data_IF_332789851752
#
_entry.id   IF_332789851752
#
_cell.length_a   1.000
_cell.length_b   1.000
_cell.length_c   1.000
_cell.angle_alpha   90.00
_cell.angle_beta   90.00
_cell.angle_gamma   90.00
#
_symmetry.space_group_name_H-M   'P 1'
#
loop_
_entity.id
_entity.type
_entity.pdbx_description
1 polymer ?
2 non-polymer ?
#
# COMPACT_ATOMS: atom_id res chain seq x y z
N UNK A 6 8.51 6.26 -6.91
CA UNK A 6 7.52 6.83 -5.98
C UNK A 6 6.25 7.32 -6.67
N UNK A 7 6.39 7.80 -7.89
CA UNK A 7 5.27 8.34 -8.65
C UNK A 7 4.27 7.23 -8.97
N UNK A 8 4.78 6.17 -9.55
CA UNK A 8 4.00 5.07 -9.92
C UNK A 8 3.65 4.18 -8.79
N UNK A 9 4.47 4.17 -7.80
CA UNK A 9 4.17 3.46 -6.57
C UNK A 9 2.95 4.08 -5.88
N UNK A 10 2.94 5.39 -5.81
CA UNK A 10 1.84 6.15 -5.30
C UNK A 10 0.58 5.86 -6.12
N UNK A 11 0.81 5.58 -7.39
CA UNK A 11 -0.24 5.26 -8.32
C UNK A 11 -0.64 3.75 -8.18
N UNK A 12 0.31 2.94 -7.71
CA UNK A 12 0.12 1.52 -7.50
C UNK A 12 -0.94 1.31 -6.45
N UNK A 13 -0.71 1.90 -5.29
CA UNK A 13 -1.59 1.78 -4.10
C UNK A 13 -3.06 2.16 -4.36
N UNK A 14 -3.33 2.81 -5.47
CA UNK A 14 -4.64 3.20 -5.83
C UNK A 14 -5.51 1.97 -6.22
N UNK A 15 -4.92 0.97 -6.87
CA UNK A 15 -5.66 -0.21 -7.28
C UNK A 15 -4.92 -1.50 -6.85
N UNK A 16 -3.62 -1.38 -6.65
CA UNK A 16 -2.79 -2.47 -6.26
C UNK A 16 -2.59 -2.45 -4.77
N UNK A 17 -2.70 -3.62 -4.19
CA UNK A 17 -2.70 -3.90 -2.76
C UNK A 17 -1.61 -3.13 -2.04
N UNK A 18 -0.39 -3.43 -2.40
CA UNK A 18 0.74 -2.66 -1.98
C UNK A 18 1.10 -2.86 -0.56
N UNK A 19 0.36 -3.69 0.10
CA UNK A 19 0.58 -3.93 1.47
C UNK A 19 1.79 -4.79 1.69
N UNK A 20 2.78 -4.18 2.30
CA UNK A 20 4.04 -4.80 2.52
C UNK A 20 3.91 -5.96 3.46
N UNK A 21 4.32 -7.08 3.00
CA UNK A 21 4.34 -8.26 3.75
C UNK A 21 5.62 -8.35 4.58
N UNK A 22 5.50 -7.92 5.84
CA UNK A 22 6.55 -7.97 6.88
C UNK A 22 7.92 -7.44 6.35
N UNK A 23 7.86 -6.37 5.59
CA UNK A 23 9.02 -5.66 5.01
C UNK A 23 9.81 -6.47 3.96
N UNK A 24 10.22 -7.67 4.30
CA UNK A 24 11.10 -8.48 3.46
C UNK A 24 10.40 -8.96 2.18
N UNK A 25 9.13 -9.38 2.28
CA UNK A 25 8.42 -9.91 1.12
C UNK A 25 8.00 -8.74 0.21
N UNK A 26 8.00 -7.54 0.80
CA UNK A 26 7.70 -6.28 0.12
C UNK A 26 6.22 -6.09 -0.11
N UNK A 27 5.88 -5.03 -0.83
CA UNK A 27 4.51 -4.68 -1.17
C UNK A 27 3.74 -5.78 -1.82
N UNK A 28 2.46 -5.84 -1.54
CA UNK A 28 1.63 -6.84 -2.12
C UNK A 28 1.24 -6.42 -3.54
N UNK A 29 1.33 -7.32 -4.47
CA UNK A 29 1.22 -6.97 -5.88
C UNK A 29 -0.18 -7.11 -6.47
N UNK A 30 -1.02 -7.93 -5.85
CA UNK A 30 -2.41 -8.06 -6.27
C UNK A 30 -3.18 -6.81 -6.00
N UNK A 31 -4.41 -6.80 -6.34
CA UNK A 31 -5.29 -5.69 -6.09
C UNK A 31 -5.48 -5.47 -4.56
N UNK A 32 -5.93 -4.29 -4.16
CA UNK A 32 -6.21 -3.90 -2.72
C UNK A 32 -7.03 -4.98 -2.05
N UNK A 33 -8.05 -5.38 -2.77
CA UNK A 33 -9.07 -6.32 -2.37
C UNK A 33 -8.54 -7.77 -2.24
N UNK A 34 -7.30 -7.95 -2.63
CA UNK A 34 -6.61 -9.24 -2.68
C UNK A 34 -6.99 -10.29 -1.59
N UNK A 35 -6.76 -10.04 -0.28
CA UNK A 35 -6.97 -10.99 0.78
C UNK A 35 -7.87 -10.36 1.89
N UNK A 36 -7.31 -10.17 3.08
CA UNK A 36 -7.96 -9.53 4.15
C UNK A 36 -7.11 -8.31 4.49
N UNK A 37 -6.26 -7.97 3.51
CA UNK A 37 -5.46 -6.80 3.55
C UNK A 37 -6.39 -5.63 3.39
N UNK A 38 -6.56 -4.94 4.44
CA UNK A 38 -7.55 -3.89 4.61
C UNK A 38 -7.08 -2.56 4.05
N UNK A 39 -7.97 -1.58 4.11
CA UNK A 39 -7.70 -0.19 3.70
C UNK A 39 -6.59 0.42 4.52
N UNK A 40 -6.45 -0.09 5.70
CA UNK A 40 -5.49 0.37 6.66
C UNK A 40 -4.13 -0.17 6.32
N UNK A 41 -4.16 -1.35 5.84
CA UNK A 41 -3.00 -2.08 5.45
C UNK A 41 -2.29 -1.44 4.26
N UNK A 42 -3.07 -0.91 3.37
CA UNK A 42 -2.54 -0.26 2.17
C UNK A 42 -2.12 1.15 2.54
N UNK A 43 -2.86 1.71 3.47
CA UNK A 43 -2.61 3.07 4.00
C UNK A 43 -1.26 3.14 4.65
N UNK A 44 -1.02 2.14 5.47
CA UNK A 44 0.21 1.92 6.17
C UNK A 44 1.44 1.97 5.23
N UNK A 45 1.26 1.52 4.03
CA UNK A 45 2.30 1.48 3.06
C UNK A 45 2.54 2.84 2.41
N UNK A 46 1.48 3.51 2.08
CA UNK A 46 1.56 4.83 1.46
C UNK A 46 2.22 5.80 2.39
N UNK A 47 1.83 5.73 3.64
CA UNK A 47 2.32 6.63 4.64
C UNK A 47 3.80 6.30 4.95
N UNK A 48 4.13 5.08 4.72
CA UNK A 48 5.51 4.60 4.85
C UNK A 48 6.38 5.10 3.67
N UNK A 49 5.92 4.86 2.46
CA UNK A 49 6.68 5.18 1.25
C UNK A 49 6.63 6.63 0.84
N UNK A 50 5.45 7.16 0.69
CA UNK A 50 5.34 8.47 0.13
C UNK A 50 5.36 9.59 1.15
N UNK A 51 5.13 9.27 2.42
CA UNK A 51 5.26 10.28 3.44
C UNK A 51 4.28 10.11 4.59
N UNK A 52 4.65 10.55 5.81
CA UNK A 52 3.78 10.50 7.01
C UNK A 52 2.46 11.27 6.83
N UNK A 53 2.44 12.20 5.91
CA UNK A 53 1.26 12.97 5.64
C UNK A 53 0.73 12.63 4.25
N UNK A 54 1.05 11.43 3.77
CA UNK A 54 0.63 10.99 2.44
C UNK A 54 -0.57 10.08 2.54
N UNK A 55 -1.48 10.42 3.42
CA UNK A 55 -2.66 9.63 3.59
C UNK A 55 -3.70 10.01 2.54
N UNK A 56 -3.57 9.36 1.44
CA UNK A 56 -4.48 9.53 0.34
C UNK A 56 -5.66 8.60 0.56
N UNK A 57 -6.80 8.90 -0.06
CA UNK A 57 -8.05 8.21 0.20
C UNK A 57 -8.17 6.85 -0.48
X LIG B 1 -2.61 -8.29 -0.72
#
# INVERSE_FOLDING_TARGET
GSHMGPEELRSLLTTQCGVISEHTKKMCTRSLRCPQHTDEQRRTVRVYFLGPSAVLPEVESSLDNDSFDMTDSQALISRLQWDG
ZN ZN
#
